data_IF_208687350196
#
_entry.id   IF_208687350196
#
_cell.length_a   1.000
_cell.length_b   1.000
_cell.length_c   1.000
_cell.angle_alpha   90.00
_cell.angle_beta   90.00
_cell.angle_gamma   90.00
#
_symmetry.space_group_name_H-M   'P 1'
#
loop_
_entity.id
_entity.type
_entity.pdbx_description
1 polymer ?
#
# COMPACT_ATOMS: atom_id res chain seq x y z
N UNK A 1 26.68 75.06 -20.84
CA UNK A 1 27.04 74.10 -22.00
C UNK A 1 26.39 72.87 -22.38
N UNK A 2 25.05 72.78 -23.86
CA UNK A 2 26.21 72.57 -24.99
C UNK A 2 25.61 71.32 -25.70
N UNK A 3 24.77 71.17 -26.67
CA UNK A 3 24.24 72.18 -27.69
C UNK A 3 23.54 70.71 -28.56
N UNK A 4 22.16 70.83 -28.88
CA UNK A 4 21.76 70.12 -30.51
C UNK A 4 22.36 69.85 -31.44
N UNK A 5 22.07 68.33 -32.04
CA UNK A 5 21.02 69.23 -33.43
C UNK A 5 20.83 67.91 -33.69
N UNK A 6 19.43 67.29 -34.73
CA UNK A 6 19.21 67.71 -35.65
C UNK A 6 19.41 66.63 -36.76
N UNK A 7 18.42 65.92 -37.19
CA UNK A 7 17.41 66.47 -38.53
C UNK A 7 16.62 65.25 -39.09
N UNK A 8 15.29 65.66 -39.45
CA UNK A 8 13.94 65.03 -39.94
C UNK A 8 14.46 65.63 -41.62
N UNK A 9 13.88 64.59 -42.00
CA UNK A 9 12.81 64.76 -43.73
C UNK A 9 12.45 63.27 -43.92
N UNK A 10 11.38 63.53 -44.30
CA UNK A 10 10.09 63.12 -45.56
C UNK A 10 10.76 62.74 -46.85
N UNK A 11 9.58 61.98 -47.58
CA UNK A 11 8.44 62.12 -48.23
C UNK A 11 7.42 61.08 -48.27
N UNK A 12 6.31 61.56 -48.33
CA UNK A 12 5.01 60.59 -48.88
C UNK A 12 4.35 61.58 -50.26
N UNK A 13 3.96 60.31 -50.50
CA UNK A 13 3.21 60.19 -51.67
C UNK A 13 1.71 59.22 -52.03
N UNK A 14 1.16 58.39 -51.71
CA UNK A 14 0.16 58.67 -52.49
C UNK A 14 -0.12 58.62 -53.88
N UNK A 15 -0.68 57.72 -54.66
CA UNK A 15 -1.95 57.61 -54.24
C UNK A 15 -2.65 56.00 -55.32
N UNK A 16 -3.44 55.85 -55.29
CA UNK A 16 -4.50 54.36 -56.34
C UNK A 16 -4.15 54.45 -57.50
N UNK A 17 -4.31 53.57 -58.55
CA UNK A 17 -5.50 52.68 -59.30
C UNK A 17 -5.28 51.05 -59.71
N UNK A 18 -6.46 50.27 -59.68
CA UNK A 18 -7.15 49.81 -60.43
C UNK A 18 -6.54 48.28 -60.91
N UNK A 19 -7.47 47.09 -60.77
CA UNK A 19 -7.23 45.76 -60.95
C UNK A 19 -7.99 45.65 -62.47
N UNK A 20 -7.07 44.79 -63.52
CA UNK A 20 -8.12 43.59 -63.73
C UNK A 20 -7.92 42.43 -63.15
N UNK A 21 -9.08 41.78 -63.48
CA UNK A 21 -9.38 40.31 -63.43
C UNK A 21 -9.42 39.65 -64.48
N UNK A 22 -9.22 38.38 -65.16
CA UNK A 22 -8.90 37.12 -66.18
C UNK A 22 -7.85 36.50 -66.60
N UNK A 23 -6.89 35.25 -66.36
CA UNK A 23 -7.87 34.27 -66.96
C UNK A 23 -7.13 33.28 -65.95
N UNK A 24 -7.65 31.98 -66.22
CA UNK A 24 -7.73 31.12 -65.62
C UNK A 24 -6.81 29.91 -66.26
N UNK A 25 -5.41 29.82 -65.81
CA UNK A 25 -5.00 27.89 -66.32
C UNK A 25 -4.83 27.34 -65.54
N UNK A 26 -5.83 26.26 -65.10
CA UNK A 26 -5.73 24.67 -64.03
C UNK A 26 -4.84 24.20 -64.26
N UNK A 27 -3.70 24.26 -64.22
CA UNK A 27 -2.14 22.85 -63.69
C UNK A 27 -2.82 22.06 -62.78
N UNK A 28 -3.52 20.74 -63.43
CA UNK A 28 -2.97 20.05 -62.61
C UNK A 28 -2.02 19.24 -61.37
N UNK A 29 -2.16 20.02 -60.29
CA UNK A 29 -1.41 19.41 -59.13
C UNK A 29 -1.51 18.26 -59.09
N UNK A 30 -0.51 16.64 -59.07
CA UNK A 30 -0.76 16.01 -58.51
C UNK A 30 -1.85 15.61 -56.91
N UNK A 31 -2.70 14.97 -57.23
CA UNK A 31 -3.33 14.69 -55.70
C UNK A 31 -2.55 14.47 -54.68
N UNK A 32 -2.52 14.97 -53.39
CA UNK A 32 -2.06 15.00 -51.95
C UNK A 32 -2.19 13.69 -52.00
N UNK A 33 -1.28 12.71 -52.11
CA UNK A 33 -1.07 11.16 -51.65
C UNK A 33 -0.07 11.38 -50.21
N UNK A 34 -1.23 11.81 -48.77
CA UNK A 34 -0.20 12.13 -47.71
C UNK A 34 -1.60 11.98 -46.56
N UNK A 35 -2.21 10.44 -47.04
CA UNK A 35 -3.41 10.24 -46.03
C UNK A 35 -3.68 8.83 -45.80
N UNK A 36 -2.99 8.41 -46.13
CA UNK A 36 -3.56 6.64 -45.35
C UNK A 36 -2.65 5.81 -44.71
N UNK A 37 -1.65 6.62 -43.96
CA UNK A 37 -0.07 6.19 -42.92
C UNK A 37 -0.65 6.56 -41.66
N UNK A 38 -1.35 7.49 -41.11
CA UNK A 38 -2.39 8.18 -40.36
C UNK A 38 -3.67 6.87 -39.52
N UNK A 39 -4.30 6.76 -40.72
CA UNK A 39 -5.17 6.14 -40.41
C UNK A 39 -5.42 4.42 -40.46
N UNK A 40 -4.20 4.01 -41.03
CA UNK A 40 -4.22 2.88 -40.57
C UNK A 40 -3.54 2.95 -39.42
N UNK A 41 -2.51 3.39 -38.75
CA UNK A 41 -1.84 3.43 -37.43
C UNK A 41 -2.50 3.21 -36.48
N UNK A 42 -3.89 4.09 -36.30
CA UNK A 42 -4.84 4.61 -35.18
C UNK A 42 -5.39 2.92 -35.18
N UNK A 43 -6.31 2.35 -35.42
CA UNK A 43 -6.78 0.65 -35.14
C UNK A 43 -5.63 -0.32 -34.43
N UNK A 44 -4.28 -0.57 -35.21
CA UNK A 44 -3.21 -0.83 -34.75
C UNK A 44 -2.98 -0.39 -33.04
N UNK A 45 -2.69 0.60 -32.98
CA UNK A 45 -1.97 1.71 -31.87
C UNK A 45 -3.37 1.37 -30.73
N UNK A 46 -4.99 1.14 -31.29
CA UNK A 46 -5.94 1.11 -30.28
C UNK A 46 -5.90 -0.50 -29.78
N UNK A 47 -5.89 -1.25 -30.16
CA UNK A 47 -4.99 -2.90 -30.02
C UNK A 47 -4.04 -2.93 -29.14
N UNK A 48 -3.11 -2.48 -29.62
CA UNK A 48 -2.13 -2.46 -28.54
C UNK A 48 -2.18 -2.16 -27.39
N UNK A 49 -3.12 -0.77 -26.93
CA UNK A 49 -3.49 -0.04 -25.79
C UNK A 49 -4.16 -1.40 -25.28
N UNK A 50 -5.60 -1.84 -25.67
CA UNK A 50 -6.40 -2.45 -25.39
C UNK A 50 -5.94 -3.89 -24.83
N UNK A 51 -4.96 -4.51 -25.38
CA UNK A 51 -3.97 -6.02 -25.08
C UNK A 51 -3.05 -5.15 -23.76
N UNK A 52 -2.45 -4.17 -23.24
CA UNK A 52 -1.90 -3.74 -22.38
C UNK A 52 -3.05 -4.07 -21.62
N UNK A 53 -4.14 -2.95 -21.36
CA UNK A 53 -4.98 -3.44 -20.18
C UNK A 53 -5.25 -4.79 -19.96
N UNK A 54 -5.64 -5.63 -21.01
CA UNK A 54 -5.77 -7.16 -20.64
C UNK A 54 -4.98 -7.44 -19.48
N UNK A 55 -3.44 -7.19 -19.87
CA UNK A 55 -2.87 -7.78 -19.09
C UNK A 55 -2.58 -7.24 -18.03
N UNK A 56 -2.87 -5.59 -17.83
CA UNK A 56 -2.66 -5.09 -16.56
C UNK A 56 -4.19 -5.70 -15.38
N UNK A 57 -5.32 -5.49 -16.19
CA UNK A 57 -6.76 -6.17 -15.30
C UNK A 57 -6.01 -7.38 -14.08
N UNK A 58 -5.12 -8.66 -14.51
CA UNK A 58 -4.91 -9.79 -13.96
C UNK A 58 -3.84 -8.92 -13.11
N UNK A 59 -3.44 -8.32 -13.12
CA UNK A 59 -2.36 -7.51 -12.01
C UNK A 59 -3.11 -6.91 -10.93
N UNK A 60 -4.06 -6.17 -11.08
CA UNK A 60 -4.83 -5.36 -10.40
C UNK A 60 -5.70 -5.93 -9.47
N UNK A 61 -6.23 -7.42 -10.11
CA UNK A 61 -7.26 -8.49 -9.33
C UNK A 61 -6.78 -9.09 -8.42
N UNK A 62 -4.95 -9.51 -8.95
CA UNK A 62 -3.98 -9.97 -7.53
C UNK A 62 -4.03 -8.68 -6.26
N UNK A 63 -3.94 -7.56 -7.13
CA UNK A 63 -3.42 -6.66 -6.13
C UNK A 63 -4.69 -6.83 -5.22
N UNK A 64 -6.04 -6.31 -5.45
CA UNK A 64 -7.34 -6.77 -4.69
C UNK A 64 -7.13 -7.60 -3.62
N UNK A 65 -6.33 -8.55 -3.77
CA UNK A 65 -6.91 -9.97 -2.78
C UNK A 65 -5.37 -9.62 -2.23
N UNK A 66 -4.25 -9.18 -2.33
CA UNK A 66 -3.37 -9.25 -1.38
C UNK A 66 -3.94 -7.87 -0.27
N UNK A 67 -4.34 -7.15 -1.11
CA UNK A 67 -4.93 -5.57 -0.18
C UNK A 67 -5.97 -6.30 0.38
N UNK A 68 -6.90 -6.64 0.48
CA UNK A 68 -8.22 -7.66 0.98
C UNK A 68 -7.55 -8.06 1.63
N UNK A 69 -6.61 -9.02 1.81
CA UNK A 69 -5.76 -9.46 2.83
C UNK A 69 -5.39 -9.18 3.99
N UNK A 70 -4.08 -8.20 3.73
CA UNK A 70 -3.49 -6.89 4.58
C UNK A 70 -4.19 -6.25 5.57
N UNK A 71 -5.80 -6.15 4.88
CA UNK A 71 -7.00 -5.25 5.87
C UNK A 71 -7.51 -6.26 6.31
N UNK A 72 -7.39 -7.76 6.22
CA UNK A 72 -8.31 -9.03 7.07
C UNK A 72 -7.43 -9.16 8.08
N UNK A 73 -5.80 -9.01 8.24
CA UNK A 73 -4.47 -9.61 9.07
C UNK A 73 -4.49 -8.57 10.02
N UNK A 74 -4.47 -7.45 9.53
CA UNK A 74 -4.22 -6.29 10.46
C UNK A 74 -5.81 -6.29 11.81
N UNK A 75 -6.58 -6.42 10.91
CA UNK A 75 -8.08 -6.48 11.78
C UNK A 75 -7.74 -7.47 13.23
N UNK A 76 -7.35 -8.32 11.80
CA UNK A 76 -7.62 -10.29 13.83
C UNK A 76 -6.32 -9.71 14.18
N UNK A 77 -5.32 -9.77 13.97
CA UNK A 77 -4.10 -9.50 14.84
C UNK A 77 -3.54 -7.85 15.03
N UNK A 78 -3.74 -6.98 14.83
CA UNK A 78 -3.08 -5.65 14.73
C UNK A 78 -1.90 -5.01 13.97
N UNK A 79 -1.52 -7.02 12.84
CA UNK A 79 -0.29 -6.55 12.29
C UNK A 79 -0.54 -7.73 11.26
N UNK A 80 0.50 -7.61 10.03
CA UNK A 80 0.35 -8.16 8.77
C UNK A 80 1.27 -9.66 8.81
N UNK A 81 2.02 -9.30 9.74
CA UNK A 81 3.40 -10.61 9.62
C UNK A 81 3.48 -12.08 10.75
N UNK A 82 3.69 -12.75 10.68
CA UNK A 82 3.38 -14.07 11.64
C UNK A 82 4.95 -13.56 12.43
N UNK A 83 4.48 -13.09 13.87
CA UNK A 83 5.84 -13.48 14.60
C UNK A 83 6.06 -14.54 15.32
N UNK A 84 5.85 -15.46 14.79
CA UNK A 84 6.60 -17.08 14.51
C UNK A 84 8.06 -17.07 13.85
N UNK A 85 7.70 -16.20 13.18
CA UNK A 85 8.61 -16.25 11.45
C UNK A 85 9.98 -14.94 12.22
N UNK A 86 11.37 -15.68 11.44
CA UNK A 86 12.00 -14.62 11.57
C UNK A 86 11.55 -13.32 11.14
N UNK A 87 12.70 -12.07 11.40
CA UNK A 87 12.06 -10.88 10.78
C UNK A 87 12.78 -10.81 9.19
N UNK A 88 13.47 -11.76 8.76
CA UNK A 88 13.84 -12.06 7.48
C UNK A 88 12.87 -12.17 6.40
N UNK A 89 12.45 -13.71 7.42
CA UNK A 89 11.30 -14.27 6.32
C UNK A 89 9.77 -13.09 6.21
N UNK A 90 9.54 -12.46 7.73
CA UNK A 90 8.25 -11.55 7.38
C UNK A 90 8.71 -10.15 6.41
N UNK A 91 10.08 -10.13 6.02
CA UNK A 91 10.77 -9.06 5.23
C UNK A 91 10.13 -9.38 4.27
N UNK A 92 10.80 -10.51 3.76
CA UNK A 92 10.30 -11.29 2.65
C UNK A 92 8.78 -11.05 2.31
N UNK A 93 7.93 -12.00 3.01
CA UNK A 93 6.76 -12.05 3.06
C UNK A 93 6.00 -10.86 2.53
N UNK A 94 6.35 -10.01 3.43
CA UNK A 94 5.61 -8.04 3.05
C UNK A 94 5.96 -7.69 1.99
N UNK A 95 6.93 -8.08 1.68
CA UNK A 95 7.25 -7.82 0.23
C UNK A 95 6.76 -8.29 -1.36
N UNK A 96 6.08 -9.62 -0.99
CA UNK A 96 5.13 -10.17 -1.54
C UNK A 96 4.25 -9.67 -1.58
N UNK A 97 3.46 -9.39 -0.77
CA UNK A 97 2.44 -8.37 -0.61
C UNK A 97 2.22 -7.07 -1.06
N UNK A 98 2.82 -6.44 -1.35
CA UNK A 98 2.92 -5.54 -2.09
C UNK A 98 3.18 -5.32 -3.49
N UNK A 99 4.54 -5.99 -3.54
CA UNK A 99 4.85 -6.13 -5.30
C UNK A 99 4.03 -7.59 -5.67
N UNK A 100 3.59 -7.64 -7.06
CA UNK A 100 3.17 -8.37 -7.95
C UNK A 100 4.15 -8.95 -8.53
N UNK A 101 4.46 -10.35 -8.83
CA UNK A 101 5.57 -10.88 -9.44
C UNK A 101 4.99 -11.04 -11.27
N UNK A 102 4.34 -10.37 -11.62
CA UNK A 102 4.28 -9.74 -12.61
C UNK A 102 5.05 -8.50 -13.10
N UNK A 103 5.96 -8.73 -14.46
CA UNK A 103 6.96 -8.06 -14.59
C UNK A 103 6.22 -6.55 -14.88
N UNK A 104 4.76 -6.28 -15.57
CA UNK A 104 4.08 -5.20 -15.75
C UNK A 104 3.64 -4.72 -14.63
N UNK A 105 3.92 -4.91 -13.13
CA UNK A 105 3.38 -3.96 -11.71
C UNK A 105 4.28 -2.45 -12.06
N UNK A 106 5.26 -2.04 -12.74
CA UNK A 106 6.11 -0.70 -12.69
C UNK A 106 4.88 -0.04 -13.83
N UNK A 107 4.43 -0.60 -14.61
CA UNK A 107 3.45 0.43 -15.25
C UNK A 107 1.95 0.40 -15.04
N UNK A 108 1.76 0.03 -13.87
CA UNK A 108 0.35 0.35 -13.17
C UNK A 108 0.90 2.11 -12.38
N UNK A 109 2.09 2.32 -12.05
CA UNK A 109 2.39 3.68 -11.84
C UNK A 109 2.47 4.73 -13.26
N UNK A 110 2.39 4.11 -14.54
CA UNK A 110 2.47 4.87 -15.41
C UNK A 110 0.91 5.27 -15.96
N UNK A 111 -0.19 4.34 -15.32
CA UNK A 111 -1.49 4.70 -15.97
C UNK A 111 -2.09 4.85 -14.63
N UNK A 112 -1.95 4.18 -13.60
CA UNK A 112 -2.29 4.89 -12.08
C UNK A 112 -1.93 5.32 -11.38
N UNK A 113 -1.05 5.98 -11.41
CA UNK A 113 0.08 7.18 -10.98
C UNK A 113 -0.77 7.44 -9.53
N UNK A 114 -2.07 8.03 -8.94
CA UNK A 114 -2.54 7.90 -7.76
C UNK A 114 -2.71 6.65 -7.00
N UNK A 115 -3.07 5.71 -7.61
CA UNK A 115 -3.00 4.27 -6.38
C UNK A 115 -2.10 3.53 -6.64
N UNK A 116 -1.20 4.45 -7.30
CA UNK A 116 0.46 3.48 -6.79
C UNK A 116 1.24 4.30 -5.80
N UNK A 117 0.82 5.58 -6.06
CA UNK A 117 0.96 6.56 -4.63
C UNK A 117 0.71 5.81 -3.61
N UNK A 118 -0.88 5.43 -3.36
CA UNK A 118 -1.62 5.31 -2.27
C UNK A 118 -1.21 3.60 -1.86
N UNK A 119 -0.82 2.87 -2.72
CA UNK A 119 -0.08 1.54 -2.52
C UNK A 119 1.17 1.56 -1.25
N UNK A 120 2.11 2.53 -2.16
CA UNK A 120 3.10 2.67 -1.73
C UNK A 120 3.07 3.29 -0.39
N UNK A 121 2.40 4.69 0.44
CA UNK A 121 2.19 4.94 1.24
C UNK A 121 1.53 3.74 2.21
N UNK A 122 0.69 2.71 1.97
CA UNK A 122 0.25 1.79 2.44
C UNK A 122 1.00 0.82 3.06
N UNK A 123 2.27 0.67 2.10
CA UNK A 123 3.61 -0.18 2.34
C UNK A 123 3.89 0.24 3.25
N UNK A 124 4.81 1.69 3.59
CA UNK A 124 5.42 2.54 4.48
C UNK A 124 4.14 2.10 6.23
N UNK A 125 3.09 2.24 5.61
CA UNK A 125 2.57 2.56 6.67
C UNK A 125 2.40 1.43 7.64
N UNK A 126 2.07 0.15 7.08
CA UNK A 126 2.39 -1.65 7.49
C UNK A 126 3.91 -1.91 7.25
N UNK A 127 5.05 -1.45 6.81
CA UNK A 127 6.41 -1.37 7.89
C UNK A 127 6.62 -0.95 9.05
N UNK A 128 5.73 0.56 9.11
CA UNK A 128 6.34 1.20 10.81
C UNK A 128 4.94 0.90 11.70
N UNK A 129 3.87 -0.14 10.99
CA UNK A 129 3.63 -0.64 12.20
C UNK A 129 4.09 -1.90 12.71
N UNK A 130 4.52 -2.82 11.83
CA UNK A 130 5.62 -3.80 12.14
C UNK A 130 7.24 -3.31 13.23
N UNK A 131 7.75 -2.53 12.69
CA UNK A 131 8.60 -1.66 13.53
C UNK A 131 8.09 -1.55 14.76
N UNK A 132 6.99 -0.62 14.94
CA UNK A 132 6.38 -0.57 16.23
C UNK A 132 6.01 -1.16 17.30
N UNK A 133 5.40 -2.31 16.56
CA UNK A 133 4.80 -3.19 17.31
C UNK A 133 6.39 -4.22 17.77
N UNK A 134 7.02 -4.12 16.84
CA UNK A 134 8.82 -5.17 17.21
C UNK A 134 9.27 -3.97 18.75
N UNK A 135 9.56 -3.05 18.69
CA UNK A 135 10.09 -1.79 19.51
C UNK A 135 9.07 -2.25 20.97
N UNK A 136 7.20 -1.95 20.96
CA UNK A 136 7.06 -2.58 21.72
C UNK A 136 6.58 -3.65 22.63
N UNK A 137 7.08 -4.59 21.65
CA UNK A 137 7.17 -5.73 22.25
C UNK A 137 8.53 -5.86 23.01
N UNK A 138 9.60 -5.24 22.71
CA UNK A 138 11.02 -5.13 23.86
C UNK A 138 11.01 -4.48 24.65
N UNK A 139 9.77 -3.38 25.09
CA UNK A 139 9.93 -2.39 25.89
C UNK A 139 9.31 -3.71 26.96
N UNK A 140 7.60 -3.95 26.83
CA UNK A 140 7.23 -4.65 27.98
C UNK A 140 8.13 -5.77 28.49
N UNK A 141 8.73 -6.70 26.98
CA UNK A 141 10.61 -7.55 27.51
C UNK A 141 10.68 -7.15 28.98
N UNK A 142 11.31 -6.19 28.63
CA UNK A 142 11.75 -5.15 29.57
C UNK A 142 11.72 -4.90 31.04
N UNK A 143 10.27 -4.62 31.02
CA UNK A 143 9.64 -4.13 32.55
C UNK A 143 8.97 -5.59 33.15
N UNK A 144 8.75 -6.49 32.28
CA UNK A 144 8.28 -7.71 32.74
C UNK A 144 8.67 -8.39 34.32
N UNK A 145 8.41 -8.37 35.08
CA UNK A 145 8.92 -8.93 36.17
C UNK A 145 8.37 -10.49 36.03
N UNK A 146 9.54 -11.70 35.95
CA UNK A 146 9.16 -13.26 36.00
C UNK A 146 10.00 -13.80 36.76
N UNK A 147 9.90 -15.12 37.41
CA UNK A 147 10.54 -16.05 38.28
C UNK A 147 11.83 -16.61 37.08
N UNK A 148 13.00 -17.17 37.78
CA UNK A 148 13.90 -17.49 36.66
C UNK A 148 13.52 -18.76 35.94
N UNK A 149 12.23 -19.66 36.74
CA UNK A 149 11.14 -20.97 35.68
C UNK A 149 10.98 -20.49 34.68
N UNK A 150 10.41 -19.39 34.72
CA UNK A 150 9.40 -19.15 33.65
C UNK A 150 9.53 -17.99 32.57
N UNK A 151 11.08 -17.44 32.47
CA UNK A 151 11.37 -16.18 31.70
C UNK A 151 11.55 -16.68 30.00
N UNK A 152 11.42 -18.74 29.98
CA UNK A 152 11.38 -18.33 28.58
C UNK A 152 10.19 -18.16 28.33
N UNK A 153 9.17 -17.85 29.11
CA UNK A 153 7.31 -17.64 28.62
C UNK A 153 7.79 -15.90 28.53
N UNK A 154 8.85 -15.16 28.54
CA UNK A 154 8.83 -13.82 28.31
C UNK A 154 8.17 -12.82 27.37
N UNK A 155 8.53 -13.41 26.37
CA UNK A 155 8.10 -13.46 24.98
C UNK A 155 6.79 -13.83 24.56
N UNK A 156 6.25 -14.45 24.94
CA UNK A 156 5.04 -14.97 25.06
C UNK A 156 3.91 -13.98 25.90
N UNK A 157 4.16 -13.81 27.01
CA UNK A 157 3.91 -12.76 28.01
C UNK A 157 3.67 -11.55 27.18
N UNK A 158 4.46 -11.08 27.03
CA UNK A 158 4.80 -9.85 25.99
C UNK A 158 4.34 -9.32 24.68
N UNK A 159 3.80 -10.68 24.08
CA UNK A 159 3.09 -10.43 22.78
C UNK A 159 1.58 -10.87 23.21
N UNK A 160 0.99 -11.23 24.37
CA UNK A 160 0.11 -11.40 24.78
C UNK A 160 -0.84 -10.07 25.28
N UNK A 161 0.07 -9.38 26.38
CA UNK A 161 0.14 -8.15 26.42
C UNK A 161 -0.66 -7.39 25.56
N UNK A 162 0.45 -6.98 23.99
CA UNK A 162 -0.37 -6.82 23.13
C UNK A 162 -1.17 -6.96 22.48
N UNK A 163 -1.30 -7.99 22.36
CA UNK A 163 -2.86 -8.49 21.58
C UNK A 163 -3.66 -8.03 22.63
N UNK A 164 -4.00 -7.77 23.77
CA UNK A 164 -4.81 -7.24 25.10
C UNK A 164 -4.86 -5.63 24.67
N UNK A 165 -3.89 -5.44 24.36
CA UNK A 165 -3.63 -3.71 23.95
C UNK A 165 -4.21 -3.36 22.83
N UNK A 166 -3.69 -3.93 21.98
CA UNK A 166 -4.41 -3.73 20.96
C UNK A 166 -6.12 -4.34 19.94
N UNK A 167 -6.60 -4.68 21.46
CA UNK A 167 -8.26 -5.12 21.20
C UNK A 167 -8.06 -6.01 20.13
N UNK A 168 -7.41 -7.32 20.44
CA UNK A 168 -7.64 -8.12 19.44
C UNK A 168 -7.93 -9.28 19.98
N UNK A 169 -7.80 -9.65 20.94
CA UNK A 169 -8.03 -10.79 22.18
C UNK A 169 -8.03 -10.63 23.62
N UNK A 170 -8.16 -11.27 24.31
CA UNK A 170 -7.89 -11.69 25.87
C UNK A 170 -6.63 -11.29 25.78
N UNK A 171 -5.23 -11.56 25.39
CA UNK A 171 -4.49 -11.98 25.84
C UNK A 171 -3.81 -13.64 26.16
N UNK A 172 -3.58 -13.55 27.59
CA UNK A 172 -3.13 -14.56 27.98
C UNK A 172 -4.96 -14.70 29.01
N UNK A 173 -5.18 -15.86 29.24
CA UNK A 173 -6.34 -16.74 30.34
C UNK A 173 -5.67 -17.91 30.97
N UNK A 174 -6.22 -18.19 31.56
CA UNK A 174 -5.91 -19.18 32.70
C UNK A 174 -7.32 -19.48 33.15
N UNK A 175 -8.34 -20.94 33.29
CA UNK A 175 -9.41 -21.06 33.41
C UNK A 175 -9.72 -22.27 34.14
N UNK A 176 -9.78 -22.58 35.77
CA UNK A 176 -10.03 -23.78 36.01
C UNK A 176 -10.85 -24.24 35.78
N UNK A 177 -11.01 -26.15 35.77
CA UNK A 177 -12.11 -26.77 35.62
C UNK A 177 -12.30 -27.42 36.42
N UNK A 178 -13.65 -28.37 36.39
CA UNK A 178 -13.62 -29.34 37.89
C UNK A 178 -12.13 -30.69 37.38
N UNK A 179 -12.29 -31.05 36.36
CA UNK A 179 -11.35 -31.95 35.53
C UNK A 179 -10.00 -31.55 34.93
N UNK A 180 -9.48 -30.37 35.65
CA UNK A 180 -7.86 -30.04 35.23
C UNK A 180 -8.27 -28.14 34.84
N UNK A 181 -7.14 -27.44 33.88
CA UNK A 181 -7.37 -26.31 33.60
C UNK A 181 -7.17 -26.36 32.16
N UNK A 182 -7.46 -24.71 31.63
CA UNK A 182 -7.35 -24.43 30.58
C UNK A 182 -6.30 -23.23 30.75
N UNK A 183 -4.98 -23.40 29.80
CA UNK A 183 -4.39 -21.99 29.64
C UNK A 183 -4.29 -21.65 28.04
N UNK A 184 -4.44 -20.69 27.65
CA UNK A 184 -4.85 -19.61 26.70
C UNK A 184 -3.73 -18.22 26.39
N UNK A 185 -2.72 -18.75 25.69
CA UNK A 185 -1.71 -17.54 24.96
C UNK A 185 -1.68 -16.86 23.93
N UNK A 186 -2.33 -16.11 23.33
CA UNK A 186 -2.83 -15.52 21.54
C UNK A 186 -3.33 -16.30 21.29
N UNK A 187 -4.59 -17.17 21.74
CA UNK A 187 -5.59 -18.09 21.21
C UNK A 187 -5.27 -19.53 21.45
N UNK A 188 -3.83 -19.47 21.05
CA UNK A 188 -3.39 -20.86 22.17
C UNK A 188 -3.76 -21.92 23.00
N UNK A 189 -4.45 -22.72 22.54
CA UNK A 189 -5.37 -23.34 23.64
C UNK A 189 -4.19 -24.67 23.89
N UNK A 190 -4.48 -24.70 25.00
CA UNK A 190 -3.43 -25.90 26.30
C UNK A 190 -4.68 -26.02 27.17
N UNK A 191 -5.32 -27.24 26.76
CA UNK A 191 -5.63 -27.99 28.26
C UNK A 191 -4.29 -29.04 28.68
N UNK A 192 -5.23 -29.09 29.84
CA UNK A 192 -4.28 -30.27 30.54
C UNK A 192 -5.63 -31.08 31.16
N UNK A 193 -5.81 -32.81 30.84
CA UNK A 193 -6.97 -33.09 31.67
C UNK A 193 -5.97 -33.98 32.52
N UNK A 194 -6.95 -34.15 33.75
CA UNK A 194 -6.67 -34.94 34.85
C UNK A 194 -5.69 -34.88 36.14
N UNK A 195 -4.84 -33.44 35.52
CA UNK A 195 -4.00 -32.62 37.01
C UNK A 195 -5.10 -31.18 37.34
N UNK A 196 -5.10 -31.26 38.84
CA UNK A 196 -6.05 -29.74 39.02
C UNK A 196 -4.63 -28.27 39.32
N UNK A 197 -3.25 -29.22 39.14
CA UNK A 197 -2.33 -28.13 39.43
C UNK A 197 -2.19 -27.79 38.21
N UNK A 198 -2.05 -26.25 38.48
CA UNK A 198 -1.11 -25.31 36.87
C UNK A 198 -0.09 -25.32 37.32
N UNK A 199 0.50 -25.62 35.79
CA UNK A 199 2.04 -25.81 35.87
C UNK A 199 2.58 -24.54 36.36
N UNK A 200 4.07 -24.16 37.11
CA UNK A 200 4.25 -23.29 38.00
C UNK A 200 4.47 -22.20 36.84
N UNK A 201 5.19 -22.23 36.00
CA UNK A 201 5.80 -21.79 34.96
C UNK A 201 4.50 -20.46 34.05
N UNK A 202 3.40 -21.63 33.84
CA UNK A 202 2.25 -21.31 33.62
C UNK A 202 1.58 -20.18 34.21
N UNK A 203 1.65 -20.80 35.58
CA UNK A 203 1.22 -19.41 37.03
C UNK A 203 1.60 -18.33 36.67
N UNK A 204 3.20 -18.52 36.80
CA UNK A 204 3.85 -16.86 36.89
C UNK A 204 3.59 -16.25 35.51
N UNK A 205 3.50 -16.77 34.70
CA UNK A 205 3.72 -16.25 33.49
C UNK A 205 2.03 -15.55 32.91
N UNK A 206 0.92 -16.66 34.03
CA UNK A 206 -0.23 -15.51 33.93
C UNK A 206 -0.29 -14.48 34.97
N UNK A 207 0.93 -14.89 35.87
CA UNK A 207 0.36 -13.94 37.28
C UNK A 207 1.13 -12.65 36.83
N UNK A 208 2.10 -12.70 35.86
CA UNK A 208 3.24 -11.38 35.51
C UNK A 208 2.17 -10.93 34.51
N UNK A 209 1.55 -11.32 33.61
CA UNK A 209 0.10 -10.70 32.45
C UNK A 209 -0.76 -9.91 33.63
N UNK A 210 -1.17 -10.81 34.50
CA UNK A 210 -2.18 -9.82 34.75
C UNK A 210 -1.74 -8.89 35.93
N UNK A 211 -0.70 -8.62 36.63
CA UNK A 211 0.05 -7.50 37.58
C UNK A 211 0.57 -6.79 36.67
N UNK A 212 1.00 -6.82 34.77
CA UNK A 212 2.03 -5.68 34.29
C UNK A 212 0.73 -4.86 34.28
N UNK A 213 1.51 -3.77 34.70
CA UNK A 213 0.91 -2.27 34.69
C UNK A 213 1.84 -1.49 33.65
N UNK A 214 1.43 -1.00 32.18
CA UNK A 214 1.92 -0.36 31.56
C UNK A 214 2.42 1.07 32.07
N UNK A 215 3.64 1.75 31.85
CA UNK A 215 3.96 3.11 31.70
C UNK A 215 3.36 3.88 30.65
N UNK A 216 3.56 4.78 30.94
CA UNK A 216 3.08 5.85 29.46
C UNK A 216 3.58 5.27 28.43
N UNK A 217 5.47 5.26 27.89
CA UNK A 217 6.01 5.12 26.95
C UNK A 217 4.93 3.59 25.86
N UNK A 218 4.61 2.40 27.21
CA UNK A 218 4.21 1.55 26.46
C UNK A 218 2.31 1.77 26.08
N UNK A 219 2.08 2.22 26.98
CA UNK A 219 0.50 3.17 26.87
C UNK A 219 0.43 3.70 25.28
N UNK A 220 1.91 4.75 25.22
CA UNK A 220 1.77 5.59 23.78
C UNK A 220 1.61 4.56 23.23
N UNK A 221 2.52 3.35 22.56
CA UNK A 221 2.61 2.58 21.66
C UNK A 221 1.44 1.78 21.50
N UNK A 222 0.69 1.66 22.92
CA UNK A 222 -0.34 0.91 22.36
C UNK A 222 -1.90 1.60 21.48
N UNK A 223 -1.94 2.89 21.83
CA UNK A 223 -2.73 3.83 21.14
C UNK A 223 -2.47 4.12 19.79
N UNK A 224 -0.75 4.30 19.45
CA UNK A 224 -0.47 4.71 17.98
C UNK A 224 -0.81 3.16 17.14
N UNK A 225 -0.36 1.82 17.76
CA UNK A 225 -0.52 0.80 17.08
C UNK A 225 -1.91 0.45 16.62
N UNK A 226 -2.94 0.74 17.29
CA UNK A 226 -4.15 1.04 17.49
C UNK A 226 -4.83 1.64 16.64
N UNK A 227 -4.80 2.87 16.83
CA UNK A 227 -4.92 3.72 15.81
C UNK A 227 -4.26 3.38 14.28
N UNK A 228 -2.94 3.37 14.36
CA UNK A 228 -2.17 2.89 12.57
C UNK A 228 -2.86 1.95 12.25
N UNK A 229 -3.01 0.40 12.78
CA UNK A 229 -4.05 -0.54 12.36
C UNK A 229 -5.35 -0.28 11.86
N UNK A 230 -6.11 0.71 12.89
CA UNK A 230 -7.48 1.07 11.84
C UNK A 230 -7.25 1.58 11.13
N UNK A 231 -6.09 2.43 10.53
CA UNK A 231 -5.90 3.44 9.40
C UNK A 231 -5.43 2.69 8.55
N UNK A 232 -4.59 1.60 8.73
CA UNK A 232 -4.16 0.63 7.57
C UNK A 232 -5.37 -0.07 7.14
N UNK A 233 -6.30 -1.38 7.89
CA UNK A 233 -7.70 -1.82 7.38
C UNK A 233 -8.35 -0.89 6.58
N UNK A 234 -8.69 0.42 7.07
CA UNK A 234 -9.28 1.04 6.13
C UNK A 234 -9.06 1.66 4.78
N UNK A 235 -7.47 1.77 4.77
CA UNK A 235 -6.78 2.01 3.47
C UNK A 235 -6.94 1.06 2.80
N UNK A 236 -6.29 -0.53 3.20
CA UNK A 236 -6.33 -1.78 2.75
C UNK A 236 -7.30 -2.13 1.64
N UNK A 237 -8.74 -1.36 2.53
CA UNK A 237 -10.17 -2.10 1.87
C UNK A 237 -10.41 -1.00 0.84
N UNK A 238 -10.04 0.01 0.88
CA UNK A 238 -10.38 1.00 0.08
C UNK A 238 -9.18 0.74 -1.43
N UNK A 239 -8.49 0.66 -1.25
CA UNK A 239 -7.60 0.45 -2.09
C UNK A 239 -7.63 -0.72 -2.68
N UNK A 240 -7.87 -1.99 -2.21
CA UNK A 240 -8.97 -3.29 -2.63
C UNK A 240 -9.79 -2.98 -3.68
N UNK A 241 -10.94 -2.32 -3.00
CA UNK A 241 -11.96 -1.83 -3.81
C UNK A 241 -11.79 -0.91 -5.07
N UNK A 242 -10.63 -0.18 -4.94
CA UNK A 242 -10.34 0.49 -6.12
C UNK A 242 -9.48 -0.02 -7.46
N UNK A 243 -8.79 -1.05 -6.57
CA UNK A 243 -7.95 -1.91 -7.69
C UNK A 243 -8.98 -2.72 -8.34
N UNK A 244 -9.75 -3.54 -7.91
CA UNK A 244 -10.92 -4.38 -8.88
C UNK A 244 -11.71 -3.20 -9.58
N UNK A 245 -12.15 -1.77 -9.26
CA UNK A 245 -13.01 -0.86 -10.20
C UNK A 245 -11.81 -0.59 -11.37
N UNK A 246 -10.27 -0.56 -11.29
CA UNK A 246 -9.90 -0.62 -12.46
C UNK A 246 -9.32 -1.38 -13.09
N UNK A 247 -9.54 -2.88 -12.40
CA UNK A 247 -9.65 -4.01 -13.42
C UNK A 247 -10.09 -4.59 -13.97
N UNK A 248 -11.56 -3.54 -13.79
CA UNK A 248 -13.01 -3.86 -14.51
C UNK A 248 -12.89 -2.79 -15.95
N UNK A 249 -12.28 -1.71 -15.68
CA UNK A 249 -11.82 -0.85 -16.66
C UNK A 249 -12.06 -0.94 -18.14
N UNK A 250 -12.67 -0.36 -18.50
CA UNK A 250 -12.55 -0.75 -20.56
C UNK A 250 -11.34 0.11 -21.05
N UNK A 251 -11.19 1.68 -20.66
CA UNK A 251 -10.15 2.21 -20.79
C UNK A 251 -8.76 2.31 -20.42
N UNK A 252 -7.69 2.35 -21.02
CA UNK A 252 -6.56 2.58 -20.29
C UNK A 252 -5.96 4.22 -20.13
N UNK A 253 -6.19 4.26 -19.07
CA UNK A 253 -5.65 5.90 -18.86
C UNK A 253 -4.15 6.25 -19.06
N UNK A 254 -3.71 7.08 -19.00
CA UNK A 254 -2.21 7.44 -18.68
C UNK A 254 -1.40 6.73 -20.26
N UNK A 255 0.08 7.40 -19.74
CA UNK A 255 0.96 7.19 -20.89
C UNK A 255 2.02 6.04 -20.68
N UNK A 256 2.40 5.07 -21.23
CA UNK A 256 3.79 4.34 -21.00
C UNK A 256 3.86 4.00 -22.62
N UNK A 257 5.17 3.12 -23.13
CA UNK A 257 5.87 2.64 -24.47
C UNK A 257 4.57 2.16 -25.26
N UNK A 258 3.85 1.30 -24.75
CA UNK A 258 2.95 0.80 -25.37
C UNK A 258 1.47 1.78 -25.65
N UNK A 259 1.67 3.17 -24.86
CA UNK A 259 0.78 4.29 -25.28
C UNK A 259 1.09 5.15 -26.09
N UNK A 260 2.33 5.03 -26.76
CA UNK A 260 3.25 6.62 -27.60
C UNK A 260 3.06 5.83 -28.97
N UNK A 261 2.86 6.79 -29.96
CA UNK A 261 2.97 6.55 -31.12
C UNK A 261 4.37 7.29 -31.55
N UNK A 262 5.00 6.23 -32.13
CA UNK A 262 6.50 6.52 -33.05
C UNK A 262 6.30 7.47 -34.04
#
# INVERSE_FOLDING_TARGET
MAIAVGAAMSYATRRWSESPKLEVAKVPGPARIDEPAQAASEPRFAEVRQAHLRQLQPVLRTDAEKLSEIGRRIRAEGRVTDVRKDRSDNAVELKSLFVSDRVLSGDLQNHYAEYARAKERLRKNVSDQEEEFHKATLLVMGELSLPPGAEHRRREVALSFLEKCLEKGPGMTLTMRPDGYQYTARGRLRGYDGTATVAEDERAAFDAFTSFLPDADVAAHCESLKKRAAGISANAKQLSTNALGLAQAMTLPGECTYTKRE
#
